data_IF_069106610821
#
_entry.id   IF_069106610821
#
_cell.length_a   1.000
_cell.length_b   1.000
_cell.length_c   1.000
_cell.angle_alpha   90.00
_cell.angle_beta   90.00
_cell.angle_gamma   90.00
#
_symmetry.space_group_name_H-M   'P 1'
#
loop_
_entity.id
_entity.type
_entity.pdbx_description
1 polymer ?
#
# COMPACT_ATOMS: atom_id res chain seq x y z
N UNK A 1 -22.50 -4.34 -12.88
CA UNK A 1 -22.67 -4.71 -14.20
C UNK A 1 -20.99 -5.42 -14.06
N UNK A 2 -21.41 -6.90 -14.27
CA UNK A 2 -20.05 -7.59 -14.86
C UNK A 2 -20.87 -8.31 -16.15
N UNK A 3 -19.95 -8.18 -17.52
CA UNK A 3 -19.95 -9.18 -18.43
C UNK A 3 -18.46 -9.48 -18.40
N UNK A 4 -18.62 -11.24 -19.01
CA UNK A 4 -17.88 -11.86 -19.52
C UNK A 4 -17.82 -12.49 -20.89
N UNK A 5 -16.92 -12.51 -21.37
CA UNK A 5 -16.61 -13.38 -22.82
C UNK A 5 -15.71 -13.99 -23.18
N UNK A 6 -16.09 -15.59 -23.14
CA UNK A 6 -15.46 -16.71 -23.10
C UNK A 6 -15.16 -16.88 -25.09
N UNK A 7 -14.06 -16.75 -25.15
CA UNK A 7 -13.89 -17.24 -26.65
C UNK A 7 -13.03 -18.40 -26.67
N UNK A 8 -12.59 -19.14 -27.98
CA UNK A 8 -12.47 -20.11 -28.60
C UNK A 8 -10.87 -20.32 -27.96
N UNK A 9 -9.66 -21.30 -27.68
CA UNK A 9 -8.85 -21.02 -27.27
C UNK A 9 -8.04 -20.56 -26.14
N UNK A 10 -9.22 -20.90 -25.05
CA UNK A 10 -9.03 -20.31 -23.63
C UNK A 10 -9.03 -19.02 -23.55
N UNK A 11 -9.54 -18.02 -24.34
CA UNK A 11 -9.21 -16.67 -24.05
C UNK A 11 -10.92 -16.00 -23.38
N UNK A 12 -10.41 -15.53 -22.05
CA UNK A 12 -12.13 -14.49 -21.23
C UNK A 12 -11.45 -13.01 -21.59
N UNK A 13 -12.39 -12.37 -21.87
CA UNK A 13 -12.63 -10.42 -21.76
C UNK A 13 -13.59 -10.51 -20.87
N UNK A 14 -13.34 -9.54 -20.17
CA UNK A 14 -14.24 -9.34 -18.62
C UNK A 14 -14.32 -7.70 -19.05
N UNK A 15 -15.55 -7.09 -18.76
CA UNK A 15 -15.63 -5.59 -18.39
C UNK A 15 -16.54 -5.57 -17.39
N UNK A 16 -16.28 -4.57 -16.41
CA UNK A 16 -17.00 -4.46 -15.08
C UNK A 16 -17.24 -2.94 -14.90
N UNK A 17 -18.14 -2.53 -14.59
CA UNK A 17 -19.06 -1.44 -13.85
C UNK A 17 -19.93 -1.38 -12.54
N UNK A 18 -18.55 -0.55 -11.84
CA UNK A 18 -19.03 -0.83 -10.34
C UNK A 18 -19.28 0.86 -10.09
N UNK A 19 -20.45 0.41 -8.54
CA UNK A 19 -20.30 1.63 -7.81
C UNK A 19 -19.75 1.15 -6.69
N UNK A 20 -18.50 1.63 -6.20
CA UNK A 20 -17.39 0.99 -4.80
C UNK A 20 -18.52 2.14 -3.28
N UNK A 21 -18.45 1.01 -2.27
CA UNK A 21 -18.33 2.10 -0.91
C UNK A 21 -17.49 1.44 -0.06
N UNK A 22 -17.04 2.17 0.49
CA UNK A 22 -15.81 1.69 1.26
C UNK A 22 -16.01 2.83 2.78
N UNK A 23 -16.61 2.27 3.84
CA UNK A 23 -16.96 3.11 5.28
C UNK A 23 -15.79 2.82 6.15
N UNK A 24 -15.57 4.31 6.77
CA UNK A 24 -14.49 4.91 7.44
C UNK A 24 -14.16 3.69 8.69
N UNK A 25 -12.80 3.90 9.15
CA UNK A 25 -12.56 2.42 9.73
C UNK A 25 -13.25 3.29 11.40
N UNK A 26 -13.59 2.41 11.92
CA UNK A 26 -14.84 2.53 13.25
C UNK A 26 -13.37 3.73 14.30
N UNK A 27 -12.18 3.55 14.29
CA UNK A 27 -11.57 4.50 15.02
C UNK A 27 -11.51 5.79 14.74
N UNK A 28 -11.36 6.06 13.07
CA UNK A 28 -12.04 7.20 12.52
C UNK A 28 -12.88 7.96 12.69
N UNK A 29 -14.27 7.71 13.20
CA UNK A 29 -15.25 7.61 13.63
C UNK A 29 -15.79 7.83 14.99
N UNK A 30 -14.71 7.68 15.75
CA UNK A 30 -14.90 7.74 17.19
C UNK A 30 -15.36 9.16 17.61
N UNK A 31 -16.15 9.14 18.64
CA UNK A 31 -16.76 10.60 18.99
C UNK A 31 -16.11 11.23 20.17
N UNK A 32 -14.94 10.24 20.52
CA UNK A 32 -14.24 10.72 21.57
C UNK A 32 -13.13 11.85 21.58
N UNK A 33 -12.83 13.07 21.70
CA UNK A 33 -11.79 13.82 21.53
C UNK A 33 -9.97 13.89 22.88
N UNK A 34 -9.42 13.59 21.73
CA UNK A 34 -8.61 14.11 23.38
C UNK A 34 -7.94 15.67 23.68
N UNK A 35 -8.69 16.62 24.48
CA UNK A 35 -8.39 17.48 24.52
C UNK A 35 -7.22 18.23 25.55
N UNK A 36 -6.82 18.95 25.57
CA UNK A 36 -5.59 19.83 26.05
C UNK A 36 -5.51 21.36 25.54
N UNK A 37 -5.33 21.83 26.52
CA UNK A 37 -4.45 23.38 26.24
C UNK A 37 -2.88 23.34 26.32
N UNK A 38 -2.21 24.21 25.80
CA UNK A 38 -0.59 24.43 25.77
C UNK A 38 -0.57 25.59 26.93
N UNK A 39 -0.09 25.03 28.27
CA UNK A 39 0.25 25.86 28.99
C UNK A 39 0.91 26.89 28.99
N UNK A 40 2.21 27.15 27.94
CA UNK A 40 3.17 27.84 27.73
C UNK A 40 2.19 29.36 26.36
N UNK A 41 1.58 28.52 25.75
CA UNK A 41 0.76 29.70 24.39
C UNK A 41 -0.77 29.98 25.09
N UNK A 42 -1.59 29.28 26.53
CA UNK A 42 -3.02 29.13 26.38
C UNK A 42 -3.92 28.68 25.14
N UNK A 43 -3.16 28.10 23.95
CA UNK A 43 -3.96 27.90 23.08
C UNK A 43 -4.22 26.40 23.49
N UNK A 44 -5.60 25.90 22.65
CA UNK A 44 -6.67 24.82 23.47
C UNK A 44 -6.28 24.10 21.58
N UNK A 45 -6.38 22.69 21.98
CA UNK A 45 -5.89 21.36 20.73
C UNK A 45 -6.98 20.29 21.41
N UNK A 46 -7.55 19.90 20.47
CA UNK A 46 -7.87 18.56 20.19
C UNK A 46 -7.27 17.46 19.13
N UNK A 47 -7.59 16.08 19.51
CA UNK A 47 -7.33 15.10 18.59
C UNK A 47 -8.29 13.91 18.24
N UNK A 48 -8.92 13.67 17.72
CA UNK A 48 -9.92 12.59 17.87
C UNK A 48 -10.43 12.47 16.37
N UNK A 49 -11.52 11.48 16.41
CA UNK A 49 -12.59 11.11 15.24
C UNK A 49 -13.33 12.26 15.09
N UNK A 50 -13.97 11.67 13.77
CA UNK A 50 -15.43 12.42 12.53
C UNK A 50 -16.45 11.62 12.83
N UNK A 51 -17.66 11.29 13.74
CA UNK A 51 -18.56 10.42 13.73
C UNK A 51 -19.58 10.82 12.35
N UNK A 52 -19.14 12.29 11.82
CA UNK A 52 -19.77 12.58 10.29
C UNK A 52 -18.94 12.21 9.37
N UNK A 53 -18.13 11.50 9.29
CA UNK A 53 -17.51 11.06 7.81
C UNK A 53 -18.55 9.93 6.86
N UNK A 54 -18.59 10.82 5.60
CA UNK A 54 -19.39 10.11 4.61
C UNK A 54 -18.24 8.67 4.14
N UNK A 55 -18.79 7.63 3.94
CA UNK A 55 -17.76 6.59 3.46
C UNK A 55 -16.99 7.15 2.01
N UNK A 56 -16.10 6.16 1.46
CA UNK A 56 -15.27 6.37 0.35
C UNK A 56 -16.28 6.13 -0.57
N UNK A 57 -16.20 6.37 -1.71
CA UNK A 57 -16.91 6.17 -2.90
C UNK A 57 -16.13 6.34 -4.15
N UNK A 58 -16.64 5.04 -4.82
CA UNK A 58 -15.62 5.16 -6.69
C UNK A 58 -16.53 4.69 -7.44
N UNK A 59 -16.83 5.83 -8.58
CA UNK A 59 -17.06 5.17 -9.58
C UNK A 59 -15.87 3.90 -10.81
N UNK A 60 -15.92 2.72 -10.80
CA UNK A 60 -15.14 2.21 -11.02
C UNK A 60 -15.61 1.51 -12.17
N UNK A 61 -14.48 1.51 -13.53
CA UNK A 61 -14.43 0.62 -14.65
C UNK A 61 -13.44 -0.20 -14.78
N UNK A 62 -13.41 -1.41 -14.94
CA UNK A 62 -12.24 -2.30 -15.29
C UNK A 62 -12.34 -3.22 -16.71
N UNK A 63 -11.36 -3.34 -17.26
CA UNK A 63 -11.14 -4.22 -18.50
C UNK A 63 -10.34 -5.59 -18.51
N UNK A 64 -10.10 -6.52 -18.23
CA UNK A 64 -9.39 -7.69 -18.01
C UNK A 64 -9.11 -8.98 -19.44
N UNK A 65 -7.93 -9.06 -20.09
CA UNK A 65 -8.22 -10.31 -20.84
C UNK A 65 -7.39 -10.88 -20.22
N UNK A 66 -7.73 -12.49 -19.85
CA UNK A 66 -6.77 -13.60 -20.17
C UNK A 66 -6.35 -14.67 -21.02
N UNK A 67 -5.48 -14.61 -21.40
CA UNK A 67 -5.20 -16.19 -21.80
C UNK A 67 -4.68 -16.92 -21.48
N UNK A 68 -5.43 -18.41 -22.13
CA UNK A 68 -4.73 -19.77 -20.83
C UNK A 68 -4.38 -20.66 -22.13
N UNK A 69 -3.11 -21.42 -21.68
CA UNK A 69 -2.54 -22.34 -22.61
C UNK A 69 -2.09 -23.45 -21.73
N UNK A 70 -3.39 -24.26 -21.68
CA UNK A 70 -3.28 -25.58 -21.32
C UNK A 70 -3.68 -25.25 -19.68
N UNK A 71 -2.96 -26.13 -18.51
CA UNK A 71 -3.60 -26.19 -17.39
C UNK A 71 -2.47 -25.06 -16.33
N UNK A 72 -1.65 -24.69 -16.64
CA UNK A 72 -0.28 -24.16 -16.02
C UNK A 72 -0.06 -22.85 -16.67
N UNK A 73 0.14 -22.69 -17.70
CA UNK A 73 0.64 -21.10 -18.28
C UNK A 73 -0.69 -20.30 -18.57
N UNK A 74 -0.70 -19.04 -17.98
CA UNK A 74 -1.42 -18.11 -18.84
C UNK A 74 -0.58 -16.80 -18.91
N UNK A 75 -0.99 -15.88 -19.73
CA UNK A 75 -1.30 -14.16 -19.69
C UNK A 75 -2.15 -13.57 -19.74
N UNK A 76 -2.03 -12.19 -18.90
CA UNK A 76 -3.59 -11.48 -18.82
C UNK A 76 -2.75 -10.17 -18.18
N UNK A 77 -3.75 -9.65 -19.12
CA UNK A 77 -3.70 -7.92 -18.97
C UNK A 77 -4.95 -7.24 -18.29
N UNK A 78 -5.04 -6.34 -17.68
CA UNK A 78 -5.81 -5.55 -17.44
C UNK A 78 -5.53 -3.91 -16.97
N UNK A 79 -6.84 -3.09 -17.30
CA UNK A 79 -6.70 -1.94 -17.39
C UNK A 79 -8.01 -1.13 -16.48
N UNK A 80 -8.31 -0.39 -15.28
CA UNK A 80 -8.67 0.05 -14.42
C UNK A 80 -8.78 1.07 -14.08
N UNK A 81 -9.90 2.13 -14.46
CA UNK A 81 -10.34 3.35 -13.95
C UNK A 81 -11.35 3.74 -12.74
N UNK A 82 -11.08 4.46 -11.76
CA UNK A 82 -11.92 4.91 -10.67
C UNK A 82 -11.85 6.17 -10.25
N UNK A 83 -13.05 6.63 -10.94
CA UNK A 83 -12.94 8.07 -10.16
C UNK A 83 -13.89 8.15 -8.86
N UNK A 84 -12.68 8.83 -7.68
CA UNK A 84 -12.94 8.60 -6.46
C UNK A 84 -13.76 9.79 -6.25
N UNK A 85 -14.83 9.76 -5.56
CA UNK A 85 -15.75 10.80 -4.82
C UNK A 85 -15.56 11.60 -3.92
N UNK A 86 -15.17 10.50 -2.90
CA UNK A 86 -14.71 11.60 -1.50
C UNK A 86 -13.09 10.60 -1.13
N UNK A 87 -12.37 11.30 -0.61
CA UNK A 87 -11.09 10.85 0.50
C UNK A 87 -11.35 11.00 1.20
N UNK A 88 -10.71 10.21 2.59
CA UNK A 88 -10.53 10.41 3.86
C UNK A 88 -9.31 10.67 4.49
N UNK A 89 -9.22 11.45 5.28
CA UNK A 89 -8.00 11.85 5.33
C UNK A 89 -7.59 12.43 6.85
N UNK A 90 -6.80 12.19 7.53
CA UNK A 90 -6.21 13.13 8.60
C UNK A 90 -5.73 14.74 8.07
N UNK A 91 -6.41 15.59 8.95
CA UNK A 91 -5.67 16.72 8.74
C UNK A 91 -6.23 17.97 10.23
N UNK A 92 -5.08 18.82 10.60
CA UNK A 92 -5.22 19.73 11.41
C UNK A 92 -5.70 21.06 10.91
N UNK A 93 -6.60 21.31 11.79
CA UNK A 93 -7.41 22.72 10.77
C UNK A 93 -6.79 23.79 12.45
N UNK A 94 -6.64 24.66 11.85
CA UNK A 94 -6.35 25.85 13.27
C UNK A 94 -7.89 26.97 12.84
N UNK A 95 -8.17 27.74 14.09
CA UNK A 95 -9.37 28.04 13.96
C UNK A 95 -10.73 27.87 14.87
N UNK A 96 -10.08 26.76 15.26
CA UNK A 96 -11.78 25.61 15.58
C UNK A 96 -11.62 26.51 17.68
N UNK A 97 -13.04 26.78 17.17
CA UNK A 97 -13.72 27.51 18.34
C UNK A 97 -14.01 26.45 19.86
N UNK A 98 -13.12 26.50 20.64
CA UNK A 98 -13.10 25.27 21.95
C UNK A 98 -14.00 25.72 23.00
N UNK A 99 -14.69 26.58 22.90
CA UNK A 99 -15.08 27.89 23.84
C UNK A 99 -16.53 26.53 24.83
N UNK A 100 -17.03 25.83 24.36
CA UNK A 100 -18.07 24.94 24.89
C UNK A 100 -17.07 23.48 25.68
N UNK A 101 -16.25 23.52 25.11
CA UNK A 101 -14.75 22.11 25.71
C UNK A 101 -13.58 22.68 26.99
N UNK A 102 -13.75 24.24 26.79
CA UNK A 102 -13.43 24.91 28.18
C UNK A 102 -13.97 25.26 29.14
N UNK A 103 -15.42 25.08 29.00
CA UNK A 103 -16.63 25.00 30.47
C UNK A 103 -15.88 24.22 31.32
N UNK A 104 -15.76 25.05 32.31
CA UNK A 104 -14.81 24.56 34.18
C UNK A 104 -13.02 23.91 33.84
N UNK A 105 -12.79 24.25 32.68
CA UNK A 105 -11.40 24.39 32.46
C UNK A 105 -10.87 25.37 33.42
N UNK A 106 -9.80 24.51 34.71
CA UNK A 106 -8.74 25.72 34.91
C UNK A 106 -7.34 25.04 34.73
N UNK A 107 -6.76 26.47 34.28
CA UNK A 107 -5.57 26.44 34.51
C UNK A 107 -4.24 26.07 35.32
N UNK A 108 -3.61 25.07 35.03
CA UNK A 108 -2.47 25.42 36.24
C UNK A 108 -1.82 26.67 36.33
N UNK A 109 -1.00 26.75 37.53
CA UNK A 109 -0.60 28.31 38.18
C UNK A 109 0.47 28.35 37.71
N UNK A 110 0.80 29.20 36.85
CA UNK A 110 1.85 29.99 35.63
C UNK A 110 1.64 29.58 34.62
N UNK A 111 0.45 29.41 33.94
CA UNK A 111 0.34 29.32 32.87
C UNK A 111 0.13 30.50 32.02
N UNK A 112 -0.16 30.34 30.86
CA UNK A 112 -0.44 32.15 29.77
C UNK A 112 -2.13 31.66 29.74
N UNK A 113 -2.65 33.25 29.52
CA UNK A 113 -4.01 33.04 29.47
C UNK A 113 -4.58 32.08 28.33
N UNK A 114 -5.79 31.30 28.92
CA UNK A 114 -6.45 30.51 28.11
C UNK A 114 -7.49 31.08 27.05
N UNK A 115 -6.82 31.08 25.41
CA UNK A 115 -7.35 31.19 24.32
C UNK A 115 -8.91 30.71 23.58
N UNK A 116 -9.81 30.82 23.15
CA UNK A 116 -10.86 29.88 22.75
C UNK A 116 -10.86 29.57 21.43
N UNK A 117 -9.81 29.96 20.86
CA UNK A 117 -8.88 29.33 19.08
C UNK A 117 -7.94 28.83 19.28
N UNK A 118 -8.30 27.47 19.00
CA UNK A 118 -7.11 26.50 18.70
C UNK A 118 -7.00 25.73 17.72
N UNK A 119 -6.79 24.68 17.33
CA UNK A 119 -6.05 23.30 16.32
C UNK A 119 -7.06 21.80 17.21
N UNK A 120 -7.90 21.76 16.34
CA UNK A 120 -8.33 20.85 15.90
C UNK A 120 -7.76 19.62 14.94
N UNK A 121 -7.50 18.48 15.47
CA UNK A 121 -6.65 17.55 14.24
C UNK A 121 -7.87 16.04 14.28
N UNK A 122 -8.22 15.86 13.29
CA UNK A 122 -9.68 14.61 13.17
C UNK A 122 -9.40 14.47 11.89
N UNK A 123 -9.81 13.24 11.53
CA UNK A 123 -9.86 12.76 10.04
C UNK A 123 -11.29 13.40 9.13
N UNK A 124 -11.24 13.75 8.46
CA UNK A 124 -12.64 15.02 7.60
C UNK A 124 -12.21 14.24 5.79
N UNK A 125 -13.47 14.45 5.09
CA UNK A 125 -13.81 14.17 3.71
C UNK A 125 -12.90 15.06 2.97
N UNK A 126 -12.54 14.48 2.11
CA UNK A 126 -11.99 15.20 0.58
C UNK A 126 -12.60 15.43 -0.33
N UNK A 127 -12.06 16.36 -1.62
CA UNK A 127 -13.05 16.63 -2.97
C UNK A 127 -12.91 14.92 -3.70
N UNK A 128 -11.88 13.94 -3.44
CA UNK A 128 -11.45 13.03 -3.93
C UNK A 128 -10.49 12.91 -4.93
N UNK A 129 -10.76 12.22 -6.43
CA UNK A 129 -10.21 12.50 -7.63
C UNK A 129 -9.89 11.28 -8.47
N UNK A 130 -8.48 10.81 -8.85
CA UNK A 130 -8.86 9.53 -9.92
C UNK A 130 -7.69 8.83 -9.53
N UNK A 131 -8.15 7.41 -9.86
CA UNK A 131 -6.93 6.40 -9.86
C UNK A 131 -7.22 5.36 -11.47
N UNK A 132 -5.80 5.04 -11.89
CA UNK A 132 -6.30 4.08 -12.93
C UNK A 132 -5.16 3.70 -13.09
N UNK A 133 -4.95 2.64 -13.84
CA UNK A 133 -3.40 1.77 -14.03
C UNK A 133 -3.96 0.26 -14.65
N UNK A 134 -2.41 -0.16 -15.32
CA UNK A 134 -2.45 -1.32 -16.09
C UNK A 134 -1.35 -2.28 -15.23
N UNK A 135 -2.12 -3.48 -15.59
CA UNK A 135 -1.98 -4.29 -14.81
C UNK A 135 -1.53 -5.70 -15.53
N UNK A 136 -0.39 -6.38 -15.66
CA UNK A 136 -0.05 -7.22 -16.59
C UNK A 136 0.91 -8.84 -15.47
N UNK A 137 0.23 -9.64 -16.33
CA UNK A 137 0.50 -11.19 -15.79
C UNK A 137 0.56 -12.33 -16.06
N UNK A 138 1.84 -12.95 -16.00
CA UNK A 138 2.32 -14.74 -16.62
C UNK A 138 2.57 -15.23 -15.64
N UNK A 139 2.56 -16.40 -16.11
CA UNK A 139 3.18 -17.46 -15.65
C UNK A 139 3.21 -18.62 -16.67
N UNK A 140 4.59 -19.05 -16.85
CA UNK A 140 5.26 -19.59 -18.02
C UNK A 140 6.13 -20.67 -17.78
N UNK A 141 5.83 -22.16 -17.57
CA UNK A 141 6.54 -23.34 -17.77
C UNK A 141 7.24 -22.84 -19.33
N UNK A 142 8.74 -23.00 -19.10
CA UNK A 142 9.72 -22.65 -19.45
C UNK A 142 9.44 -24.52 -21.10
N UNK A 143 9.18 -25.22 -20.50
CA UNK A 143 8.89 -26.84 -21.40
C UNK A 143 7.59 -26.58 -22.77
N UNK A 144 7.31 -25.62 -22.26
CA UNK A 144 6.10 -24.79 -23.72
C UNK A 144 6.93 -24.31 -24.92
N UNK A 145 8.04 -23.89 -24.45
CA UNK A 145 8.96 -23.04 -25.32
C UNK A 145 9.74 -24.26 -25.77
N UNK A 146 10.53 -24.95 -25.24
CA UNK A 146 11.75 -25.85 -25.34
C UNK A 146 11.55 -26.65 -24.57
N UNK A 147 11.66 -28.25 -24.70
CA UNK A 147 11.20 -29.48 -24.02
C UNK A 147 12.76 -29.48 -22.71
N UNK A 148 13.92 -29.04 -23.52
CA UNK A 148 14.45 -29.30 -22.59
C UNK A 148 14.96 -28.65 -21.04
N UNK A 149 14.07 -27.21 -21.45
CA UNK A 149 13.77 -26.51 -20.68
C UNK A 149 12.83 -27.42 -19.22
N UNK A 150 12.45 -28.29 -19.29
CA UNK A 150 11.27 -29.02 -18.31
C UNK A 150 11.70 -28.63 -16.81
N UNK A 151 11.14 -28.59 -16.43
CA UNK A 151 10.83 -27.96 -14.67
C UNK A 151 11.19 -26.51 -14.54
N UNK A 152 11.78 -25.69 -15.56
CA UNK A 152 11.58 -24.34 -15.24
C UNK A 152 10.48 -23.65 -15.51
N UNK A 153 10.73 -22.31 -14.79
CA UNK A 153 9.08 -21.77 -14.96
C UNK A 153 9.54 -20.43 -14.47
N UNK A 154 8.68 -19.39 -15.37
CA UNK A 154 8.71 -18.09 -14.65
C UNK A 154 7.03 -17.25 -14.25
N UNK A 155 7.56 -16.61 -13.16
CA UNK A 155 6.10 -16.06 -12.98
C UNK A 155 6.49 -14.45 -12.74
N UNK A 156 5.66 -13.57 -13.82
CA UNK A 156 6.04 -12.27 -13.59
C UNK A 156 4.71 -11.48 -13.73
N UNK A 157 4.71 -10.51 -12.94
CA UNK A 157 3.68 -9.34 -12.82
C UNK A 157 4.59 -7.78 -12.76
N UNK A 158 3.83 -6.59 -13.56
CA UNK A 158 3.94 -5.67 -13.53
C UNK A 158 2.77 -4.79 -13.07
N UNK A 159 2.73 -3.66 -12.45
CA UNK A 159 1.73 -2.74 -12.22
C UNK A 159 2.12 -1.37 -12.65
N UNK A 160 1.26 -0.61 -13.56
CA UNK A 160 1.68 0.71 -13.63
C UNK A 160 0.35 1.87 -12.68
N UNK A 161 0.78 2.32 -12.33
CA UNK A 161 -0.40 3.13 -11.85
C UNK A 161 -0.05 4.80 -11.59
N UNK A 162 -1.44 5.47 -11.68
CA UNK A 162 -1.19 6.82 -11.97
C UNK A 162 -2.66 7.15 -10.79
N UNK A 163 -2.22 8.36 -10.28
CA UNK A 163 -3.45 9.00 -9.42
C UNK A 163 -3.19 10.47 -8.95
N UNK A 164 -4.33 10.91 -8.82
CA UNK A 164 -4.49 12.27 -8.30
C UNK A 164 -5.80 12.54 -7.45
N UNK A 165 -5.08 13.11 -6.51
CA UNK A 165 -6.64 13.30 -4.97
C UNK A 165 -6.34 14.57 -4.35
N UNK A 166 -7.18 15.02 -4.27
CA UNK A 166 -7.54 16.82 -3.92
C UNK A 166 -7.74 16.40 -2.53
N UNK A 167 -6.77 16.89 -1.65
CA UNK A 167 -6.79 16.99 -0.37
C UNK A 167 -7.04 18.38 -0.15
N UNK A 168 -8.26 18.97 0.68
CA UNK A 168 -8.36 19.95 1.17
C UNK A 168 -7.24 20.64 1.80
N UNK A 169 -6.58 21.87 1.75
CA UNK A 169 -5.38 22.63 2.31
C UNK A 169 -5.59 23.02 3.54
N UNK A 170 -4.90 23.27 4.46
CA UNK A 170 -5.66 23.85 5.34
C UNK A 170 -5.37 25.45 5.70
N UNK A 171 -7.03 26.10 6.09
CA UNK A 171 -7.04 27.47 5.61
C UNK A 171 -5.38 28.21 5.80
N UNK A 172 -4.50 28.17 6.36
CA UNK A 172 -3.11 29.20 6.65
C UNK A 172 -1.80 28.13 5.85
N UNK A 173 -2.00 27.15 4.62
CA UNK A 173 -1.37 26.28 4.41
C UNK A 173 -0.39 27.10 3.68
N UNK A 174 0.86 27.81 4.06
CA UNK A 174 1.90 28.31 3.54
C UNK A 174 2.75 27.14 2.31
N UNK A 175 3.02 26.26 2.63
CA UNK A 175 4.02 25.74 2.16
C UNK A 175 4.47 24.31 1.09
N UNK A 176 2.67 23.70 1.42
CA UNK A 176 2.85 22.39 0.28
C UNK A 176 1.84 22.78 -0.91
N UNK A 177 1.59 23.45 -1.64
CA UNK A 177 0.73 23.67 -2.89
C UNK A 177 -0.33 23.10 -2.02
N UNK A 178 -1.93 24.15 -2.93
CA UNK A 178 -2.92 23.44 -3.07
C UNK A 178 -3.04 22.46 -4.06
N UNK A 179 -2.41 21.43 -4.53
CA UNK A 179 -2.34 20.94 -5.83
C UNK A 179 -2.75 19.45 -5.19
N UNK A 180 -3.48 18.56 -6.59
CA UNK A 180 -3.28 17.34 -6.26
C UNK A 180 -2.21 16.61 -6.16
N UNK A 181 -2.18 15.86 -5.17
CA UNK A 181 -1.35 14.55 -4.84
C UNK A 181 -1.52 13.02 -5.12
N UNK A 182 -0.46 12.61 -5.47
CA UNK A 182 -0.68 10.89 -5.12
C UNK A 182 -1.36 10.12 -4.39
N UNK A 183 -2.05 9.07 -4.70
CA UNK A 183 -2.34 8.82 -3.86
C UNK A 183 -1.65 8.16 -2.50
N UNK A 184 -1.42 8.03 -1.54
CA UNK A 184 -0.36 7.56 -0.25
C UNK A 184 -0.98 6.41 -0.38
N UNK A 185 0.71 5.56 -0.28
CA UNK A 185 0.38 4.26 0.03
C UNK A 185 0.69 3.55 -1.70
N UNK A 186 0.79 4.32 -2.33
CA UNK A 186 0.30 3.79 -3.51
C UNK A 186 1.81 3.97 -4.74
N UNK A 187 2.66 2.89 -5.05
CA UNK A 187 3.52 2.98 -6.63
C UNK A 187 3.07 3.27 -7.20
N UNK A 188 3.61 3.77 -8.18
CA UNK A 188 3.56 4.23 -9.72
C UNK A 188 4.03 3.08 -10.51
N UNK A 189 5.25 2.17 -9.85
CA UNK A 189 5.60 1.11 -10.55
C UNK A 189 6.39 -0.26 -9.56
N UNK A 190 5.15 -1.00 -9.95
CA UNK A 190 5.61 -2.51 -8.92
C UNK A 190 5.98 -3.49 -9.92
N UNK A 191 7.02 -4.24 -10.11
CA UNK A 191 7.12 -5.22 -10.51
C UNK A 191 7.36 -7.02 -9.69
N UNK A 192 7.11 -7.80 -9.87
CA UNK A 192 7.42 -9.00 -9.48
C UNK A 192 7.68 -9.90 -10.67
N UNK A 193 9.07 -10.66 -10.38
CA UNK A 193 9.54 -11.75 -11.35
C UNK A 193 10.08 -12.63 -9.91
N UNK A 194 9.11 -14.08 -10.70
CA UNK A 194 9.47 -15.07 -10.15
C UNK A 194 10.47 -16.30 -11.26
N UNK A 195 11.96 -16.84 -11.40
CA UNK A 195 12.10 -17.67 -11.41
C UNK A 195 12.28 -19.03 -10.93
N UNK A 196 12.00 -20.29 -11.42
CA UNK A 196 11.92 -21.63 -10.53
C UNK A 196 12.28 -22.72 -11.62
N UNK A 197 12.83 -23.45 -10.58
CA UNK A 197 13.12 -25.07 -11.42
C UNK A 197 12.86 -25.94 -10.21
N UNK A 198 11.61 -26.73 -10.98
CA UNK A 198 10.71 -27.93 -9.47
C UNK A 198 10.80 -29.32 -10.27
N UNK A 199 11.93 -30.16 -10.29
CA UNK A 199 12.12 -31.45 -10.72
C UNK A 199 12.11 -32.92 -9.72
N UNK A 200 11.78 -33.89 -9.60
CA UNK A 200 12.49 -34.80 -8.49
C UNK A 200 12.52 -34.30 -7.55
N UNK A 201 11.44 -33.27 -6.73
CA UNK A 201 11.22 -33.22 -5.28
C UNK A 201 12.71 -32.39 -5.12
N UNK A 202 12.98 -31.99 -5.91
CA UNK A 202 14.02 -30.72 -5.76
C UNK A 202 13.45 -29.28 -6.45
N UNK A 203 13.53 -28.39 -6.03
CA UNK A 203 12.62 -27.20 -6.00
C UNK A 203 13.30 -25.76 -5.59
N UNK A 204 13.85 -25.14 -6.23
CA UNK A 204 14.67 -23.89 -6.46
C UNK A 204 13.77 -22.90 -7.09
N UNK A 205 13.92 -21.44 -6.27
CA UNK A 205 13.00 -20.34 -6.36
C UNK A 205 13.74 -19.09 -6.28
N UNK A 206 13.49 -18.22 -7.51
CA UNK A 206 14.20 -16.71 -7.07
C UNK A 206 13.07 -15.73 -7.72
N UNK A 207 12.40 -14.85 -6.57
CA UNK A 207 11.91 -13.92 -6.61
C UNK A 207 12.86 -12.45 -6.40
N UNK A 208 12.53 -11.75 -7.35
CA UNK A 208 12.89 -10.29 -7.22
C UNK A 208 11.35 -9.55 -7.12
N UNK A 209 11.11 -8.94 -6.28
CA UNK A 209 10.30 -7.52 -6.02
C UNK A 209 10.78 -6.44 -5.85
N UNK A 210 10.35 -5.12 -7.09
CA UNK A 210 10.80 -3.53 -7.14
C UNK A 210 9.65 -3.01 -7.37
N UNK A 211 9.54 -1.90 -6.57
CA UNK A 211 8.19 -0.80 -6.60
C UNK A 211 9.06 0.94 -6.46
N UNK A 212 8.59 1.56 -6.87
CA UNK A 212 8.83 2.75 -6.90
C UNK A 212 8.58 3.49 -5.73
N UNK A 213 9.53 4.61 -5.91
CA UNK A 213 9.00 5.66 -4.66
C UNK A 213 7.74 6.15 -4.67
N UNK A 214 6.98 6.05 -2.86
CA UNK A 214 5.52 6.56 -2.73
C UNK A 214 5.29 7.48 -2.01
N UNK A 215 4.01 8.31 -2.11
CA UNK A 215 3.88 9.01 -0.85
C UNK A 215 3.25 7.93 0.81
N UNK A 216 4.25 7.88 1.53
CA UNK A 216 4.36 7.03 2.86
C UNK A 216 2.68 7.51 3.61
N UNK A 217 2.56 8.61 4.07
CA UNK A 217 2.26 9.49 5.17
C UNK A 217 2.12 11.35 4.88
N UNK A 218 1.05 11.64 4.71
CA UNK A 218 0.95 13.27 4.79
C UNK A 218 0.86 13.69 6.42
N UNK A 219 1.83 14.16 6.89
CA UNK A 219 2.02 14.60 8.22
C UNK A 219 2.07 16.29 8.04
N UNK A 220 1.45 16.69 9.38
CA UNK A 220 1.32 17.85 9.51
C UNK A 220 2.26 18.40 10.84
N UNK A 221 3.08 19.50 9.94
CA UNK A 221 4.00 20.13 10.91
C UNK A 221 3.93 21.37 10.93
N UNK A 222 3.91 21.97 12.26
CA UNK A 222 3.90 23.21 12.66
C UNK A 222 2.15 24.04 11.74
N UNK A 223 1.67 22.99 11.87
CA UNK A 223 0.41 23.58 10.95
C UNK A 223 0.34 23.60 9.59
N UNK A 224 2.05 22.93 9.10
CA UNK A 224 1.77 22.95 7.22
C UNK A 224 2.03 21.71 6.95
N UNK A 225 1.05 21.01 5.83
CA UNK A 225 1.26 19.93 5.11
C UNK A 225 2.86 19.58 5.00
N UNK A 226 2.81 18.32 4.97
CA UNK A 226 4.36 17.69 5.16
C UNK A 226 3.89 16.33 3.88
N UNK A 227 4.67 15.86 3.14
CA UNK A 227 4.65 14.63 2.14
C UNK A 227 5.96 14.23 2.86
N UNK A 228 5.55 12.91 3.32
CA UNK A 228 6.66 11.69 3.93
C UNK A 228 6.71 10.76 2.77
N UNK A 229 7.64 10.63 1.62
CA UNK A 229 8.10 9.48 0.88
C UNK A 229 8.68 8.45 1.43
N UNK A 230 8.38 7.29 0.94
CA UNK A 230 9.04 6.01 1.00
C UNK A 230 10.04 5.58 -0.14
N UNK A 231 11.40 5.84 -0.22
CA UNK A 231 11.79 5.11 -1.29
C UNK A 231 11.72 3.67 -1.91
N UNK A 232 12.15 3.94 -3.47
CA UNK A 232 11.53 2.29 -3.91
C UNK A 232 12.60 1.34 -3.28
N UNK A 233 12.17 0.27 -3.24
CA UNK A 233 12.50 -0.92 -2.89
C UNK A 233 12.41 -1.84 -4.08
N UNK A 234 13.70 -2.91 -3.82
CA UNK A 234 13.98 -3.55 -4.84
C UNK A 234 14.98 -5.15 -4.10
N UNK A 235 13.87 -5.91 -3.54
CA UNK A 235 13.96 -7.21 -2.70
C UNK A 235 14.26 -8.05 -3.68
N UNK A 236 15.50 -8.84 -3.23
CA UNK A 236 15.12 -10.19 -3.67
C UNK A 236 15.63 -11.39 -2.78
N UNK A 237 14.67 -12.29 -2.47
CA UNK A 237 14.89 -13.49 -2.20
C UNK A 237 14.85 -15.21 -2.68
N UNK A 238 15.41 -16.18 -2.14
CA UNK A 238 15.51 -16.83 -2.94
C UNK A 238 15.23 -18.26 -1.66
N UNK A 239 14.72 -19.45 -2.52
CA UNK A 239 14.79 -20.66 -1.41
C UNK A 239 15.00 -21.50 -2.69
N UNK A 240 15.80 -22.86 -1.84
CA UNK A 240 15.81 -24.37 -2.10
C UNK A 240 15.41 -25.56 -1.60
N UNK A 241 14.50 -26.34 -1.71
CA UNK A 241 13.91 -27.20 -0.67
C UNK A 241 14.25 -28.66 -1.76
N UNK A 242 14.34 -29.96 -1.10
CA UNK A 242 14.73 -31.25 -0.84
C UNK A 242 13.32 -32.03 -0.30
N UNK A 243 12.74 -32.61 -1.49
CA UNK A 243 11.42 -33.50 -0.61
C UNK A 243 11.89 -35.10 -1.20
N UNK A 244 12.03 -35.86 -0.16
CA UNK A 244 12.54 -37.00 -0.35
C UNK A 244 10.94 -38.14 -0.83
N UNK A 245 11.68 -38.17 -1.99
CA UNK A 245 9.97 -39.38 -2.77
C UNK A 245 10.28 -40.78 -2.04
N UNK A 246 9.28 -41.70 -2.47
CA UNK A 246 8.83 -42.94 -2.37
C UNK A 246 10.18 -44.00 -2.15
N UNK A 247 11.12 -43.78 -3.09
CA UNK A 247 12.30 -44.69 -3.26
C UNK A 247 13.51 -44.55 -2.34
N UNK A 248 13.05 -43.49 -1.43
CA UNK A 248 14.01 -42.52 -0.53
C UNK A 248 13.77 -43.47 1.09
N UNK A 249 15.29 -44.13 1.80
CA UNK A 249 15.09 -44.22 3.76
C UNK A 249 14.49 -42.77 3.66
N UNK A 250 14.82 -42.12 3.66
CA UNK A 250 13.86 -40.53 4.22
C UNK A 250 12.50 -40.10 3.44
N UNK A 251 11.68 -40.87 2.78
CA UNK A 251 10.71 -40.72 2.26
C UNK A 251 9.82 -39.83 3.38
N UNK A 252 9.34 -38.66 3.45
CA UNK A 252 8.00 -38.21 3.79
C UNK A 252 9.05 -36.92 4.39
N UNK A 253 10.87 -37.12 4.51
CA UNK A 253 10.85 -35.48 5.11
C UNK A 253 11.44 -34.60 3.88
N UNK A 254 11.46 -33.41 3.99
CA UNK A 254 11.64 -32.33 3.48
C UNK A 254 12.31 -31.47 4.06
N UNK A 255 13.54 -30.72 3.50
CA UNK A 255 14.78 -30.01 3.80
C UNK A 255 14.15 -28.50 3.15
N UNK A 256 14.18 -27.32 3.84
CA UNK A 256 14.30 -25.99 2.82
C UNK A 256 15.52 -25.22 3.82
N UNK A 257 15.84 -24.73 2.80
CA UNK A 257 16.68 -23.16 3.13
C UNK A 257 16.19 -22.10 2.22
N UNK A 258 16.07 -21.12 2.85
CA UNK A 258 15.69 -19.63 2.30
C UNK A 258 16.06 -18.56 2.87
N UNK A 259 16.16 -17.62 2.01
CA UNK A 259 16.95 -16.70 2.08
C UNK A 259 16.23 -15.57 1.47
N UNK A 260 16.33 -14.34 2.10
CA UNK A 260 15.23 -13.29 2.32
C UNK A 260 15.91 -11.65 2.22
N UNK A 261 16.09 -11.11 1.37
CA UNK A 261 16.20 -9.38 1.23
C UNK A 261 17.97 -10.00 1.04
N UNK A 262 18.34 -10.43 0.27
CA UNK A 262 19.51 -11.06 -0.45
C UNK A 262 20.39 -9.92 -0.71
N UNK A 263 20.02 -8.78 -1.24
CA UNK A 263 20.09 -7.21 -1.37
C UNK A 263 20.85 -6.83 -0.21
N UNK A 264 20.41 -7.14 0.78
CA UNK A 264 20.47 -6.14 1.58
C UNK A 264 19.74 -4.74 2.17
N UNK A 265 18.82 -4.81 1.13
CA UNK A 265 17.96 -3.75 0.78
C UNK A 265 17.49 -2.84 2.26
N UNK A 266 17.68 -1.45 2.41
CA UNK A 266 17.46 -0.45 3.55
C UNK A 266 15.76 0.31 3.25
N UNK A 267 15.51 -0.09 3.64
CA UNK A 267 13.94 0.97 3.97
C UNK A 267 14.84 2.40 4.42
N UNK A 268 14.25 3.26 3.76
CA UNK A 268 14.80 4.68 3.67
C UNK A 268 12.98 5.43 3.34
N UNK A 269 13.32 6.67 4.23
CA UNK A 269 12.04 7.43 3.91
C UNK A 269 12.53 8.82 3.82
N UNK A 270 12.30 9.83 3.17
CA UNK A 270 12.49 11.62 3.20
C UNK A 270 11.07 12.59 3.08
N UNK A 271 11.38 13.41 3.65
CA UNK A 271 10.84 14.97 3.12
C UNK A 271 10.43 15.77 2.11
N UNK A 272 9.53 15.66 0.92
CA UNK A 272 9.21 16.18 -0.35
C UNK A 272 10.38 15.67 -0.95
N UNK A 273 11.70 16.19 -1.17
CA UNK A 273 13.05 15.64 -1.86
C UNK A 273 14.04 14.72 -1.02
N UNK A 274 14.95 13.78 -2.02
CA UNK A 274 15.61 12.51 -1.19
C UNK A 274 16.72 13.35 -0.49
N UNK A 275 17.06 14.40 -0.55
CA UNK A 275 18.40 14.86 0.06
C UNK A 275 17.89 15.59 1.22
N UNK A 276 16.27 15.17 1.78
CA UNK A 276 15.93 15.56 3.16
C UNK A 276 15.63 14.50 3.81
N UNK A 277 16.76 13.28 3.95
CA UNK A 277 16.22 12.14 4.31
C UNK A 277 15.65 12.27 6.19
N UNK A 278 14.91 11.39 6.31
CA UNK A 278 13.81 11.05 7.84
C UNK A 278 14.53 9.92 8.41
N UNK A 279 14.49 8.46 7.84
CA UNK A 279 14.93 7.40 8.44
C UNK A 279 15.76 6.64 7.25
N UNK A 280 16.48 5.69 8.01
CA UNK A 280 17.48 4.85 7.07
C UNK A 280 17.67 3.20 8.06
N UNK A 281 16.87 2.55 7.94
CA UNK A 281 16.46 1.04 8.84
C UNK A 281 16.80 0.12 8.19
N UNK A 282 17.96 -0.96 8.63
CA UNK A 282 18.71 -1.68 7.74
C UNK A 282 18.20 -3.08 8.63
N UNK A 283 16.91 -3.65 7.93
CA UNK A 283 16.43 -5.11 8.45
C UNK A 283 17.55 -6.27 8.62
N UNK A 284 18.63 -6.21 7.64
CA UNK A 284 19.23 -7.37 7.60
C UNK A 284 19.09 -8.24 6.56
N UNK A 285 19.86 -9.62 6.13
CA UNK A 285 19.12 -10.46 5.55
C UNK A 285 18.87 -11.60 6.44
N UNK A 286 17.54 -12.32 5.93
CA UNK A 286 17.31 -13.61 7.20
C UNK A 286 17.96 -14.92 6.06
N UNK A 287 18.40 -16.07 7.12
CA UNK A 287 18.37 -17.27 6.52
C UNK A 287 17.62 -18.11 7.48
N UNK A 288 16.84 -19.00 6.93
CA UNK A 288 15.94 -19.92 7.88
C UNK A 288 15.98 -21.08 7.07
N UNK A 289 16.79 -22.48 7.96
CA UNK A 289 16.55 -23.52 7.74
C UNK A 289 15.30 -24.27 8.01
N UNK A 290 14.86 -25.16 7.77
CA UNK A 290 13.21 -26.15 7.71
C UNK A 290 13.60 -27.41 7.61
N UNK A 291 13.16 -28.05 8.12
CA UNK A 291 13.03 -29.21 8.01
C UNK A 291 11.47 -30.21 8.58
N UNK A 292 10.84 -30.73 7.64
CA UNK A 292 9.43 -30.84 7.69
C UNK A 292 8.84 -32.50 7.35
N UNK A 293 8.54 -33.90 8.78
CA UNK A 293 8.21 -34.68 7.99
C UNK A 293 6.36 -35.01 7.81
N UNK A 294 6.28 -35.64 6.81
CA UNK A 294 5.26 -36.53 6.77
C UNK A 294 5.01 -37.75 7.12
N UNK A 295 4.55 -38.43 7.77
CA UNK A 295 4.03 -39.71 8.45
C UNK A 295 3.07 -40.15 7.42
#
# INVERSE_FOLDING_TARGET
MNLAFSFENDQTLRVALARQVARARVDQMRASLEFGVNNATGEPGAGGGNPLLQPWRANAFDISYEKYFGTKAYVAAAYFYKDLRSYIFTQARDGYDFTDLLVGYVSPPGSAPVKNIGRMTAPFNGKGGMLQGLELSASLPLDMLWEPMRGFGIVASASFTDSSIEILAPENASSVGNGPIALPGLSKRVYNLTAYYERNGFEFRVNNRRRSDFIGEIGNFAGERSLRYVVGENITDAQVSYSFGEGSRMKGLSLLLQASNLGNETYQTYAGSKDRPLENIEWGRTILLGASYKF
#
